data_IF_527838302987
#
_entry.id   IF_527838302987
#
_cell.length_a   1.000
_cell.length_b   1.000
_cell.length_c   1.000
_cell.angle_alpha   90.00
_cell.angle_beta   90.00
_cell.angle_gamma   90.00
#
_symmetry.space_group_name_H-M   'P 1'
#
loop_
_entity.id
_entity.type
_entity.pdbx_description
1 polymer ?
#
# COMPACT_ATOMS: atom_id res chain seq x y z
N UNK A 1 -6.95 28.37 -11.76
CA UNK A 1 -5.85 28.85 -10.46
C UNK A 1 -4.40 28.80 -11.16
N UNK A 2 -3.33 29.17 -10.31
CA UNK A 2 -2.47 29.25 -11.04
C UNK A 2 -1.20 28.78 -10.57
N UNK A 3 -1.64 27.08 -10.67
CA UNK A 3 -0.93 26.06 -9.87
C UNK A 3 0.36 25.64 -10.71
N UNK A 4 1.65 25.20 -10.76
CA UNK A 4 2.67 24.97 -11.04
C UNK A 4 2.72 23.50 -10.56
N UNK A 5 2.49 22.45 -11.12
CA UNK A 5 2.82 21.15 -11.06
C UNK A 5 3.66 20.85 -11.78
N UNK A 6 4.89 19.36 -10.59
CA UNK A 6 6.01 19.39 -10.94
C UNK A 6 5.88 17.64 -11.19
N UNK A 7 6.26 16.94 -11.58
CA UNK A 7 6.11 15.67 -11.77
C UNK A 7 7.29 14.92 -12.22
N UNK A 8 7.43 13.69 -11.16
CA UNK A 8 8.52 12.50 -11.28
C UNK A 8 10.02 13.43 -10.89
N UNK A 9 9.43 13.83 -9.47
CA UNK A 9 10.67 14.79 -8.59
C UNK A 9 10.52 14.09 -7.64
N UNK A 10 11.57 13.80 -6.36
CA UNK A 10 11.73 13.32 -5.27
C UNK A 10 12.63 14.79 -4.12
N UNK A 11 12.13 14.95 -3.43
CA UNK A 11 12.70 15.52 -2.26
C UNK A 11 13.61 15.01 -2.18
N UNK A 12 14.92 15.05 -1.77
CA UNK A 12 16.36 14.57 -1.02
C UNK A 12 16.86 14.57 0.02
N UNK A 13 16.55 16.27 0.42
CA UNK A 13 17.05 17.15 1.42
C UNK A 13 16.26 18.70 1.50
N UNK A 14 16.93 19.80 2.52
CA UNK A 14 15.97 20.66 2.84
C UNK A 14 17.04 21.97 2.72
N UNK A 15 16.87 22.63 2.21
CA UNK A 15 17.53 24.18 2.36
C UNK A 15 16.43 24.71 3.59
N UNK A 16 17.96 25.22 4.98
CA UNK A 16 17.74 26.50 5.55
C UNK A 16 18.35 26.82 6.29
N UNK A 17 18.14 27.71 7.50
CA UNK A 17 19.11 29.02 7.81
C UNK A 17 18.52 28.86 9.86
N UNK A 18 19.51 27.59 10.42
CA UNK A 18 18.70 27.79 11.55
C UNK A 18 17.67 26.85 11.68
N UNK A 19 16.45 27.37 11.84
CA UNK A 19 15.10 27.05 12.33
C UNK A 19 14.46 27.66 10.87
N UNK A 20 14.76 27.76 10.62
CA UNK A 20 14.23 28.63 9.02
C UNK A 20 14.65 27.78 7.67
N UNK A 21 13.33 27.19 7.53
CA UNK A 21 13.30 26.38 6.42
C UNK A 21 12.80 27.56 5.22
N UNK A 22 14.03 27.17 4.37
CA UNK A 22 14.05 27.84 2.90
C UNK A 22 13.45 27.55 1.07
N UNK A 23 13.85 26.21 1.33
CA UNK A 23 13.25 25.82 -0.08
C UNK A 23 13.52 23.77 0.50
N UNK A 24 13.77 22.92 -0.81
CA UNK A 24 13.86 21.46 -0.48
C UNK A 24 14.76 21.47 -1.58
N UNK A 25 15.76 20.55 -1.91
CA UNK A 25 16.32 19.84 -2.50
C UNK A 25 15.79 18.33 -3.28
N UNK A 26 15.66 18.71 -4.63
CA UNK A 26 15.03 17.66 -5.42
C UNK A 26 16.02 16.67 -5.82
N UNK A 27 15.69 15.81 -6.76
CA UNK A 27 16.25 15.12 -7.87
C UNK A 27 15.34 14.41 -8.45
N UNK A 28 15.74 14.19 -10.00
CA UNK A 28 15.27 13.50 -11.17
C UNK A 28 15.91 13.86 -12.16
N UNK A 29 15.35 13.11 -13.36
CA UNK A 29 16.52 13.04 -14.58
C UNK A 29 17.09 14.16 -15.18
N UNK A 30 16.36 15.30 -14.66
CA UNK A 30 17.00 16.62 -15.09
C UNK A 30 18.20 16.74 -14.27
N UNK A 31 18.31 16.33 -12.88
CA UNK A 31 19.42 15.97 -12.38
C UNK A 31 18.76 17.04 -11.20
N UNK A 32 20.05 17.78 -10.19
CA UNK A 32 19.17 18.05 -8.57
C UNK A 32 19.12 19.36 -8.71
N UNK A 33 18.22 19.82 -8.29
CA UNK A 33 17.31 21.34 -8.07
C UNK A 33 17.24 21.46 -6.92
N UNK A 34 16.90 22.88 -6.35
CA UNK A 34 16.63 23.74 -5.55
C UNK A 34 14.88 24.05 -5.81
N UNK A 35 14.14 23.78 -5.01
CA UNK A 35 12.85 24.89 -5.46
C UNK A 35 12.75 25.44 -3.77
N UNK A 36 12.82 27.25 -4.24
CA UNK A 36 12.89 27.95 -3.03
C UNK A 36 11.81 28.57 -2.66
N UNK A 37 10.86 28.36 -1.25
CA UNK A 37 9.78 28.69 -0.84
C UNK A 37 9.84 29.59 0.69
N UNK A 38 8.79 30.22 0.37
CA UNK A 38 8.27 30.89 1.95
C UNK A 38 7.61 29.78 3.24
N UNK A 39 6.60 29.11 2.23
CA UNK A 39 6.01 27.67 3.10
C UNK A 39 6.18 26.73 2.51
N UNK A 40 6.01 25.73 3.34
CA UNK A 40 6.59 23.93 2.53
C UNK A 40 5.79 23.11 3.20
N UNK A 41 4.51 22.67 2.50
CA UNK A 41 3.63 21.37 3.26
C UNK A 41 4.36 20.18 3.36
N UNK A 42 4.61 19.50 4.10
CA UNK A 42 4.82 18.15 3.99
C UNK A 42 3.75 17.17 3.55
N UNK A 43 4.14 16.71 2.30
CA UNK A 43 2.48 15.96 2.13
C UNK A 43 3.41 14.10 1.90
N UNK A 44 4.69 14.01 2.27
CA UNK A 44 5.71 12.99 1.50
C UNK A 44 5.12 11.72 2.33
N UNK A 45 4.14 11.83 3.47
CA UNK A 45 3.25 10.25 3.90
C UNK A 45 4.33 9.88 4.79
N UNK A 46 5.84 9.67 4.93
CA UNK A 46 6.96 9.62 5.42
C UNK A 46 7.67 10.36 6.34
N UNK A 47 6.65 11.27 6.28
CA UNK A 47 7.37 13.09 6.97
C UNK A 47 8.96 13.16 6.58
N UNK A 48 9.39 12.94 5.42
CA UNK A 48 10.95 12.86 5.33
C UNK A 48 11.47 14.69 5.37
N UNK A 49 10.44 15.54 4.72
CA UNK A 49 10.68 17.03 4.81
C UNK A 49 11.09 17.62 6.05
N UNK A 50 10.05 17.00 7.31
CA UNK A 50 10.58 17.48 8.79
C UNK A 50 11.86 16.31 9.13
N UNK A 51 12.16 15.08 8.40
CA UNK A 51 13.38 14.67 8.85
C UNK A 51 14.67 15.36 8.52
N UNK A 52 14.52 15.51 7.24
CA UNK A 52 15.78 16.61 6.75
C UNK A 52 15.59 17.84 7.59
N UNK A 53 14.67 18.25 8.01
CA UNK A 53 14.74 20.06 8.85
C UNK A 53 15.23 19.16 9.95
N UNK A 54 14.78 18.51 10.51
CA UNK A 54 15.27 18.03 11.90
C UNK A 54 14.15 18.63 13.02
N UNK A 55 13.29 18.41 12.25
CA UNK A 55 11.91 18.76 13.13
C UNK A 55 11.17 17.43 13.80
N UNK A 56 10.67 17.66 15.34
CA UNK A 56 10.33 16.68 15.54
C UNK A 56 8.89 15.93 14.68
N UNK A 57 8.91 14.54 15.01
CA UNK A 57 8.03 13.50 14.26
C UNK A 57 8.39 12.29 15.02
N UNK A 58 7.12 11.79 14.66
CA UNK A 58 7.50 9.93 15.20
C UNK A 58 6.68 9.11 14.18
N UNK A 59 8.14 8.24 14.29
CA UNK A 59 8.08 6.92 13.27
C UNK A 59 7.45 6.01 14.09
N UNK A 60 6.69 5.49 13.87
CA UNK A 60 5.72 4.24 14.21
C UNK A 60 6.85 3.40 14.31
N UNK A 61 6.60 2.65 15.11
CA UNK A 61 7.25 0.70 15.54
C UNK A 61 7.61 0.22 14.52
N UNK A 62 7.93 -0.75 14.51
CA UNK A 62 8.55 -1.22 13.01
C UNK A 62 6.93 -2.28 12.46
N UNK A 63 6.61 -3.24 13.59
CA UNK A 63 5.35 -3.69 13.25
C UNK A 63 3.50 -2.79 13.40
N UNK A 64 3.69 -1.71 13.12
CA UNK A 64 3.19 -0.41 13.34
C UNK A 64 3.30 -0.22 11.73
N UNK A 65 3.99 -0.05 10.82
CA UNK A 65 4.24 -0.17 9.85
C UNK A 65 3.54 -0.34 9.04
N UNK A 66 3.12 0.68 7.55
CA UNK A 66 2.18 -0.64 6.86
C UNK A 66 2.54 -1.21 5.59
N UNK A 67 1.95 -2.28 5.63
CA UNK A 67 2.68 -3.55 4.74
C UNK A 67 3.60 -3.27 3.83
N UNK A 68 4.31 -3.37 3.07
CA UNK A 68 4.60 -3.77 2.35
C UNK A 68 3.61 -4.49 1.20
N UNK A 69 3.19 -4.21 0.37
CA UNK A 69 1.98 -4.85 -0.73
C UNK A 69 2.60 -5.11 -1.75
N UNK A 70 2.42 -6.77 -2.35
CA UNK A 70 2.95 -7.15 -4.42
C UNK A 70 1.54 -6.79 -4.48
N UNK A 71 1.34 -6.17 -5.76
CA UNK A 71 0.23 -6.21 -6.88
C UNK A 71 0.51 -7.29 -7.63
N UNK A 72 -0.67 -7.90 -8.41
CA UNK A 72 -0.54 -8.50 -9.59
C UNK A 72 -1.33 -8.60 -10.65
N UNK A 73 -1.58 -9.35 -11.73
CA UNK A 73 -2.79 -9.60 -11.97
C UNK A 73 -2.96 -11.24 -12.29
N UNK A 74 -4.20 -11.75 -12.51
CA UNK A 74 -3.87 -13.50 -12.78
C UNK A 74 -4.85 -13.14 -14.14
N UNK A 75 -4.24 -14.17 -15.44
CA UNK A 75 -5.16 -14.25 -16.80
C UNK A 75 -5.90 -15.76 -16.15
N UNK A 76 -7.11 -16.24 -17.33
CA UNK A 76 -7.41 -17.21 -17.36
C UNK A 76 -8.50 -17.62 -16.22
N UNK A 77 -9.13 -16.44 -15.39
CA UNK A 77 -9.86 -17.33 -14.33
C UNK A 77 -11.29 -17.07 -14.95
N UNK A 78 -12.59 -17.70 -14.25
CA UNK A 78 -13.64 -17.91 -14.85
C UNK A 78 -14.51 -16.79 -13.93
N UNK A 79 -14.02 -15.75 -14.84
CA UNK A 79 -15.46 -14.50 -14.45
C UNK A 79 -16.56 -14.93 -14.20
N UNK A 80 -17.49 -15.22 -14.92
CA UNK A 80 -18.28 -15.48 -14.20
C UNK A 80 -18.66 -16.18 -12.81
N UNK A 81 -18.08 -17.02 -12.04
CA UNK A 81 -17.84 -17.82 -11.23
C UNK A 81 -17.29 -16.70 -9.86
N UNK A 82 -16.39 -15.98 -10.38
CA UNK A 82 -15.72 -14.85 -9.64
C UNK A 82 -16.70 -13.87 -9.19
N UNK A 83 -17.83 -13.26 -9.97
CA UNK A 83 -18.35 -12.54 -9.89
C UNK A 83 -19.55 -13.04 -9.38
N UNK A 84 -19.65 -14.19 -9.42
CA UNK A 84 -21.39 -14.87 -9.24
C UNK A 84 -20.82 -15.24 -7.47
N UNK A 85 -19.43 -15.43 -6.99
CA UNK A 85 -18.88 -15.39 -5.21
C UNK A 85 -18.92 -14.43 -4.85
N UNK A 86 -18.75 -12.64 -6.00
CA UNK A 86 -18.76 -12.15 -4.96
C UNK A 86 -19.96 -11.19 -4.69
N UNK A 87 -21.22 -11.33 -5.54
CA UNK A 87 -22.46 -11.01 -5.24
C UNK A 87 -23.41 -11.86 -4.11
N UNK A 88 -22.37 -13.24 -4.29
CA UNK A 88 -23.15 -13.92 -3.24
C UNK A 88 -22.60 -13.52 -1.70
N UNK A 89 -21.55 -13.25 -1.70
CA UNK A 89 -20.59 -13.17 -0.37
C UNK A 89 -21.00 -11.58 0.30
N UNK A 90 -21.12 -10.65 -1.30
CA UNK A 90 -21.64 -9.26 -0.42
C UNK A 90 -20.05 -8.54 0.40
N UNK A 91 -19.38 -8.46 -0.01
CA UNK A 91 -18.00 -8.02 1.09
C UNK A 91 -17.84 -7.10 1.24
N UNK A 92 -17.83 -6.38 2.29
CA UNK A 92 -17.97 -4.93 3.22
C UNK A 92 -16.72 -4.59 3.72
N UNK A 93 -16.44 -2.85 3.74
CA UNK A 93 -15.30 -3.12 4.50
C UNK A 93 -14.94 -2.92 6.02
N UNK A 94 -16.41 -3.00 6.67
CA UNK A 94 -16.48 -3.71 7.50
C UNK A 94 -15.86 -4.84 8.00
N UNK A 95 -15.36 -5.80 6.75
CA UNK A 95 -14.98 -6.82 6.79
C UNK A 95 -13.50 -6.86 7.30
N UNK A 96 -12.68 -5.77 6.63
CA UNK A 96 -11.46 -5.35 6.49
C UNK A 96 -10.68 -5.98 7.57
N UNK A 97 -9.44 -6.81 7.92
CA UNK A 97 -8.98 -7.20 9.20
C UNK A 97 -10.08 -7.96 10.23
N UNK A 98 -10.97 -8.00 9.37
CA UNK A 98 -11.80 -8.96 10.92
C UNK A 98 -11.59 -10.73 11.02
N UNK A 99 -10.83 -10.55 10.12
CA UNK A 99 -10.32 -12.36 10.06
C UNK A 99 -8.73 -12.27 10.52
N UNK A 100 -8.68 -13.73 11.78
CA UNK A 100 -7.61 -13.60 12.25
C UNK A 100 -5.83 -13.56 11.62
N UNK A 101 -6.45 -14.30 10.03
CA UNK A 101 -5.54 -14.43 9.50
C UNK A 101 -4.78 -12.67 8.30
N UNK A 102 -6.03 -12.06 8.68
CA UNK A 102 -5.50 -10.95 7.43
C UNK A 102 -5.64 -9.97 8.58
N UNK A 103 -5.03 -9.65 9.60
CA UNK A 103 -4.71 -8.86 10.38
C UNK A 103 -4.20 -7.23 9.57
N UNK A 104 -3.24 -7.80 9.13
CA UNK A 104 -2.43 -6.91 8.00
C UNK A 104 -3.40 -5.35 7.16
N UNK A 105 -4.74 -5.95 6.96
CA UNK A 105 -5.49 -5.40 6.63
C UNK A 105 -6.82 -4.60 7.43
N UNK A 106 -6.36 -4.72 8.66
CA UNK A 106 -7.14 -4.03 9.65
C UNK A 106 -6.54 -2.67 8.94
N UNK A 107 -8.04 -1.81 8.98
CA UNK A 107 -8.17 -0.74 9.01
C UNK A 107 -9.07 0.09 10.35
N UNK A 108 -9.17 1.46 10.30
CA UNK A 108 -10.18 2.38 11.59
C UNK A 108 -11.22 2.44 9.69
N UNK A 109 -12.41 1.93 9.95
CA UNK A 109 -13.03 2.35 8.54
C UNK A 109 -14.61 2.82 9.44
N UNK A 110 -14.54 4.09 9.54
CA UNK A 110 -15.89 5.04 9.96
C UNK A 110 -17.36 4.10 9.82
N UNK A 111 -18.58 4.42 10.53
CA UNK A 111 -19.37 4.01 10.97
C UNK A 111 -20.48 3.91 9.67
N UNK A 112 -20.34 4.53 9.10
CA UNK A 112 -21.00 5.32 7.65
C UNK A 112 -20.79 4.38 6.61
N UNK A 113 -19.33 3.79 6.34
CA UNK A 113 -18.66 3.28 5.37
C UNK A 113 -18.64 1.47 5.85
N UNK A 114 -19.56 1.29 6.77
CA UNK A 114 -19.07 -0.05 7.37
C UNK A 114 -19.54 -1.40 6.55
N UNK A 115 -21.16 -0.69 6.48
CA UNK A 115 -22.26 -1.70 5.56
C UNK A 115 -21.79 -1.52 3.71
N UNK A 116 -20.66 -0.51 3.29
CA UNK A 116 -20.77 -0.12 1.72
C UNK A 116 -20.11 -1.21 1.26
N UNK A 117 -20.04 -1.63 -0.21
CA UNK A 117 -19.79 -2.67 -1.01
C UNK A 117 -18.31 -2.40 -1.31
N UNK A 118 -17.49 -3.43 -0.49
CA UNK A 118 -15.94 -3.30 -0.71
C UNK A 118 -15.53 -4.59 -1.92
N UNK A 119 -14.21 -4.48 -2.29
CA UNK A 119 -13.83 -5.41 -3.18
C UNK A 119 -12.56 -6.67 -2.56
N UNK A 120 -13.01 -6.53 -0.90
CA UNK A 120 -12.11 -7.56 -0.19
C UNK A 120 -12.33 -8.88 -0.53
N UNK A 121 -11.21 -9.96 -0.43
CA UNK A 121 -11.38 -11.25 -0.81
C UNK A 121 -10.77 -12.44 0.47
N UNK A 122 -11.05 -11.83 1.76
CA UNK A 122 -10.15 -11.97 3.05
C UNK A 122 -10.89 -13.48 3.44
N UNK A 123 -12.17 -13.75 3.30
CA UNK A 123 -13.11 -14.42 3.43
C UNK A 123 -12.73 -15.40 2.60
N UNK A 124 -12.05 -15.42 1.39
CA UNK A 124 -12.01 -16.07 0.02
C UNK A 124 -10.47 -16.88 0.03
N UNK A 125 -9.54 -16.00 0.61
CA UNK A 125 -8.48 -16.51 1.36
C UNK A 125 -8.50 -17.48 2.56
N UNK A 126 -9.20 -17.27 3.23
CA UNK A 126 -9.39 -17.94 4.59
C UNK A 126 -9.96 -19.19 4.47
N UNK A 127 -10.64 -19.51 3.54
CA UNK A 127 -11.43 -20.62 3.40
C UNK A 127 -10.60 -21.42 2.47
N UNK A 128 -9.52 -21.05 1.44
CA UNK A 128 -8.49 -21.72 0.94
C UNK A 128 -7.42 -22.10 1.87
N UNK A 129 -6.89 -21.40 3.13
CA UNK A 129 -6.25 -21.65 3.74
C UNK A 129 -6.51 -22.99 4.33
N UNK A 130 -7.83 -22.82 4.88
CA UNK A 130 -8.69 -23.66 5.82
C UNK A 130 -8.65 -25.34 4.92
N UNK A 131 -8.65 -25.35 3.59
CA UNK A 131 -8.86 -26.11 2.74
C UNK A 131 -7.19 -26.70 2.45
N UNK A 132 -6.33 -26.22 2.98
CA UNK A 132 -4.84 -26.44 2.37
C UNK A 132 -4.92 -25.95 0.99
N UNK A 133 -5.10 -25.50 0.78
CA UNK A 133 -4.62 -25.37 -0.84
C UNK A 133 -3.77 -24.20 -1.08
N UNK A 134 -3.99 -23.15 0.19
CA UNK A 134 -3.01 -22.33 0.04
C UNK A 134 -2.02 -22.18 1.87
N UNK A 135 -0.65 -21.96 0.99
CA UNK A 135 0.42 -22.24 2.66
C UNK A 135 -0.04 -21.77 3.72
N UNK A 136 0.32 -22.33 4.93
CA UNK A 136 0.08 -21.56 5.93
C UNK A 136 0.62 -20.62 6.49
N UNK A 137 1.91 -20.31 5.78
CA UNK A 137 2.99 -19.05 5.48
C UNK A 137 2.98 -18.07 4.65
N UNK A 138 1.77 -18.35 4.07
CA UNK A 138 1.42 -17.10 2.83
C UNK A 138 0.42 -16.09 3.34
N UNK A 139 0.65 -14.80 3.32
CA UNK A 139 -0.33 -13.44 3.51
C UNK A 139 -1.22 -13.12 2.67
N UNK A 140 -1.88 -14.08 2.22
CA UNK A 140 -3.25 -14.03 1.40
C UNK A 140 -4.41 -13.07 2.00
N UNK A 141 -4.51 -11.87 1.42
CA UNK A 141 -5.88 -11.15 2.26
C UNK A 141 -6.04 -9.75 1.19
N UNK A 142 -6.95 -9.47 0.97
CA UNK A 142 -6.79 -7.87 0.72
C UNK A 142 -7.74 -7.87 -0.20
N UNK A 143 -7.67 -6.66 -1.53
CA UNK A 143 -8.58 -6.41 -2.53
C UNK A 143 -8.27 -6.64 -4.27
N UNK A 144 -9.41 -7.16 -5.12
CA UNK A 144 -9.42 -6.89 -6.49
C UNK A 144 -9.79 -5.33 -7.03
N UNK A 145 -9.66 -5.32 -8.27
CA UNK A 145 -9.99 -4.19 -9.22
C UNK A 145 -10.81 -4.41 -10.27
N UNK A 146 -10.35 -5.16 -11.24
CA UNK A 146 -11.32 -5.78 -12.54
C UNK A 146 -10.97 -6.75 -12.89
N UNK A 147 -12.04 -7.65 -13.47
CA UNK A 147 -11.90 -8.61 -14.14
C UNK A 147 -12.61 -8.91 -15.59
N UNK A 148 -11.70 -8.86 -16.73
CA UNK A 148 -11.87 -8.73 -17.89
C UNK A 148 -12.86 -9.46 -18.40
N UNK A 149 -13.46 -9.45 -19.36
CA UNK A 149 -14.58 -10.21 -20.37
C UNK A 149 -13.85 -11.59 -20.57
N UNK A 150 -12.36 -11.23 -20.75
CA UNK A 150 -11.16 -12.46 -21.17
C UNK A 150 -11.02 -13.19 -20.28
N UNK A 151 -11.49 -13.24 -18.59
CA UNK A 151 -10.85 -13.57 -17.63
C UNK A 151 -9.37 -13.31 -16.90
N UNK A 152 -9.05 -12.27 -17.30
CA UNK A 152 -8.16 -11.51 -16.47
C UNK A 152 -8.57 -10.63 -15.62
N UNK A 153 -8.48 -11.29 -14.35
CA UNK A 153 -7.99 -10.55 -12.76
C UNK A 153 -6.85 -9.61 -13.23
N UNK A 154 -6.95 -8.14 -13.00
CA UNK A 154 -6.40 -6.95 -12.80
C UNK A 154 -6.18 -5.97 -11.69
N UNK A 155 -5.08 -6.17 -11.28
CA UNK A 155 -4.73 -5.91 -10.50
C UNK A 155 -5.15 -5.90 -8.82
N UNK A 156 -4.82 -7.36 -8.57
CA UNK A 156 -4.42 -7.98 -7.18
C UNK A 156 -3.83 -7.40 -6.71
N UNK A 157 -4.14 -6.90 -5.57
CA UNK A 157 -3.29 -5.92 -4.28
C UNK A 157 -3.62 -7.19 -3.16
N UNK A 158 -3.07 -8.63 -2.81
CA UNK A 158 -3.62 -9.70 -2.12
C UNK A 158 -2.58 -10.25 -1.42
N UNK A 159 -1.15 -9.93 -1.42
CA UNK A 159 -0.31 -9.85 -0.56
C UNK A 159 0.19 -9.02 0.11
N UNK A 160 0.64 -8.99 1.54
CA UNK A 160 0.91 -8.38 2.31
C UNK A 160 2.41 -8.76 3.36
N UNK A 161 3.23 -7.73 3.29
CA UNK A 161 4.61 -8.74 3.72
C UNK A 161 4.29 -7.28 5.30
N UNK A 162 4.39 -7.84 6.37
CA UNK A 162 4.47 -6.64 7.76
C UNK A 162 5.68 -6.55 7.61
N UNK A 163 5.61 -5.61 8.86
CA UNK A 163 7.34 -5.41 10.03
C UNK A 163 8.42 -5.43 8.92
N UNK A 164 8.00 -4.57 7.71
CA UNK A 164 8.61 -3.76 6.62
C UNK A 164 9.26 -2.35 7.05
N UNK A 165 10.61 -1.87 7.57
CA UNK A 165 10.86 -0.27 7.05
C UNK A 165 11.05 -0.03 5.74
N UNK A 166 9.84 1.13 5.62
CA UNK A 166 10.41 1.56 4.14
C UNK A 166 11.40 2.27 3.84
N UNK A 167 12.65 2.75 5.11
CA UNK A 167 13.43 3.68 4.54
C UNK A 167 14.68 2.69 4.59
N UNK A 168 14.86 1.32 4.64
CA UNK A 168 15.86 0.38 4.52
C UNK A 168 15.55 0.15 2.97
N UNK A 169 16.55 0.44 2.60
CA UNK A 169 16.27 -0.67 0.82
C UNK A 169 16.62 -1.85 1.11
N UNK A 170 17.25 -2.44 1.63
CA UNK A 170 17.32 -3.95 1.78
C UNK A 170 16.49 -4.41 2.44
N UNK A 171 15.53 -4.20 3.44
CA UNK A 171 14.13 -4.72 3.96
C UNK A 171 13.65 -4.59 2.97
N UNK A 172 13.08 -3.80 1.88
CA UNK A 172 12.09 -3.18 1.18
C UNK A 172 12.59 -4.21 -0.05
N UNK A 173 13.98 -4.90 -0.53
CA UNK A 173 14.37 -5.34 -1.32
C UNK A 173 13.57 -7.10 -0.70
N UNK A 174 13.91 -7.18 0.65
CA UNK A 174 14.06 -8.92 1.10
C UNK A 174 12.60 -8.81 0.76
N UNK A 175 11.80 -7.53 1.11
CA UNK A 175 10.13 -7.96 1.06
C UNK A 175 9.53 -7.95 -0.31
N UNK A 176 10.07 -7.39 -1.11
CA UNK A 176 9.50 -7.92 -2.32
C UNK A 176 9.83 -8.94 -3.18
N UNK A 177 11.25 -9.52 -2.76
CA UNK A 177 11.37 -11.00 -3.24
C UNK A 177 10.27 -11.70 -2.29
N UNK A 178 9.96 -11.76 -1.46
CA UNK A 178 9.19 -12.84 -0.74
C UNK A 178 7.88 -12.43 -0.93
N UNK A 179 7.22 -11.03 -1.40
CA UNK A 179 6.29 -10.80 -1.79
C UNK A 179 5.52 -11.58 -3.36
N UNK A 180 6.90 -11.09 -4.32
CA UNK A 180 6.92 -11.84 -5.29
C UNK A 180 6.95 -13.66 -5.18
N UNK A 181 7.12 -14.52 -4.09
CA UNK A 181 7.36 -16.00 -4.14
C UNK A 181 5.74 -16.08 -3.37
N UNK A 182 5.47 -15.03 -2.43
CA UNK A 182 4.32 -15.55 -2.01
C UNK A 182 3.20 -15.11 -3.50
N UNK A 183 2.91 -14.45 -3.81
CA UNK A 183 1.86 -14.41 -5.18
C UNK A 183 2.02 -15.75 -6.16
N UNK A 184 3.00 -16.50 -6.16
CA UNK A 184 3.06 -17.36 -6.96
C UNK A 184 3.05 -18.70 -6.55
N UNK A 185 2.13 -18.72 -4.97
CA UNK A 185 2.03 -19.89 -4.13
C UNK A 185 -0.25 -19.74 -4.82
#
# INVERSE_FOLDING_TARGET
AGVRRVLHITAVDVIKQGNNLLGVITESKSGRQAILANVIIDCTGDADIAWFAGAPFIKREREELMCMTTVFSCANINKNAFMQNINSTEPKYGDWGADEENKNWSYDVHESCRDMFSPYLGKVFAKGKSAGIIPKNVTLGGSWSTVTVYGDANYLNVVSIPAVDCTDVFDLTRAEIEGRKQAMQ
#
